data_IF_420421848644
#
_entry.id   IF_420421848644
#
_cell.length_a   1.000
_cell.length_b   1.000
_cell.length_c   1.000
_cell.angle_alpha   90.00
_cell.angle_beta   90.00
_cell.angle_gamma   90.00
#
_symmetry.space_group_name_H-M   'P 1'
#
loop_
_entity.id
_entity.type
_entity.pdbx_description
1 polymer ?
#
# COMPACT_ATOMS: atom_id res chain seq x y z
N UNK A 1 16.16 7.90 -6.03
CA UNK A 1 16.98 7.58 -5.10
C UNK A 1 16.67 6.70 -3.82
N UNK A 2 17.67 5.68 -3.13
CA UNK A 2 17.63 4.80 -1.95
C UNK A 2 18.27 5.34 -0.93
N UNK A 3 18.40 5.33 0.46
CA UNK A 3 19.16 5.72 1.54
C UNK A 3 19.45 4.36 2.48
N UNK A 4 20.30 3.46 2.11
CA UNK A 4 20.81 2.32 3.25
C UNK A 4 21.38 2.24 4.26
N UNK A 5 20.87 1.52 5.42
CA UNK A 5 22.33 1.15 6.61
C UNK A 5 23.44 0.32 5.59
N UNK A 6 24.78 1.23 6.09
CA UNK A 6 25.78 0.20 5.50
C UNK A 6 26.44 -0.58 6.98
N UNK A 7 26.61 -1.68 6.72
CA UNK A 7 27.40 -2.36 8.03
C UNK A 7 28.91 -2.11 8.06
N UNK A 8 29.64 -1.06 8.73
CA UNK A 8 31.08 -0.99 9.02
C UNK A 8 31.69 -2.29 9.78
N UNK A 9 33.15 -2.31 9.28
CA UNK A 9 33.79 -3.22 9.37
C UNK A 9 34.11 -3.20 11.12
N UNK A 10 34.04 -2.61 11.93
CA UNK A 10 33.73 -2.31 12.92
C UNK A 10 32.74 -2.67 13.80
N UNK A 11 31.56 -3.00 13.03
CA UNK A 11 30.15 -3.39 13.61
C UNK A 11 28.92 -2.27 13.58
N UNK A 12 29.70 -1.23 13.53
CA UNK A 12 28.63 0.00 13.64
C UNK A 12 27.90 0.43 12.16
N UNK A 13 26.88 1.09 12.29
CA UNK A 13 25.94 1.30 11.39
C UNK A 13 25.98 2.74 10.45
N UNK A 14 25.98 2.99 9.40
CA UNK A 14 26.43 4.52 8.60
C UNK A 14 25.02 4.66 7.87
N UNK A 15 24.30 5.71 7.36
CA UNK A 15 23.68 5.90 6.40
C UNK A 15 24.31 6.02 5.31
N UNK A 16 23.60 5.67 3.83
CA UNK A 16 24.52 5.75 2.93
C UNK A 16 23.68 5.91 1.61
N UNK A 17 23.52 7.38 0.50
CA UNK A 17 22.76 7.25 -0.07
C UNK A 17 23.05 6.63 -1.64
N UNK A 18 22.45 6.46 -2.39
CA UNK A 18 22.69 5.57 -3.64
C UNK A 18 21.46 6.21 -4.59
N UNK A 19 22.39 6.16 -6.01
CA UNK A 19 21.44 6.71 -7.08
C UNK A 19 21.89 4.67 -8.12
N UNK A 20 21.13 4.38 -8.80
CA UNK A 20 21.26 3.13 -9.72
C UNK A 20 22.36 3.97 -10.14
N UNK A 21 23.21 2.42 -10.36
CA UNK A 21 22.84 0.91 -9.47
C UNK A 21 23.20 0.75 -8.54
N UNK A 22 22.21 0.36 -7.53
CA UNK A 22 22.21 0.33 -6.17
C UNK A 22 22.84 -1.23 -5.72
N UNK A 23 23.76 -1.59 -4.98
CA UNK A 23 24.30 -2.40 -4.39
C UNK A 23 22.96 -3.57 -3.57
N UNK A 24 23.43 -4.97 -3.81
CA UNK A 24 22.91 -5.55 -3.06
C UNK A 24 22.57 -5.28 -1.59
N UNK A 25 21.16 -5.58 -1.33
CA UNK A 25 21.06 -5.44 0.03
C UNK A 25 19.16 -6.04 0.79
N UNK A 26 19.10 -5.89 1.77
CA UNK A 26 18.06 -6.63 2.97
C UNK A 26 17.26 -5.69 3.06
N UNK A 27 16.10 -6.12 2.96
CA UNK A 27 15.18 -4.95 3.52
C UNK A 27 14.02 -5.39 4.84
N UNK A 28 14.18 -4.43 5.82
CA UNK A 28 13.02 -5.28 7.27
C UNK A 28 11.76 -4.63 7.00
N UNK A 29 11.26 -5.76 6.57
CA UNK A 29 10.06 -6.03 7.33
C UNK A 29 9.12 -5.82 8.72
N UNK A 30 8.78 -4.75 9.35
CA UNK A 30 8.37 -4.99 10.80
C UNK A 30 6.97 -4.16 11.05
N UNK A 31 6.48 -4.43 11.94
CA UNK A 31 5.43 -3.55 12.76
C UNK A 31 5.81 -2.56 13.82
N UNK A 32 5.56 -1.24 13.88
CA UNK A 32 6.14 -0.52 14.24
C UNK A 32 5.54 -0.39 15.85
N UNK A 33 6.25 0.22 16.35
CA UNK A 33 6.06 -0.31 18.07
C UNK A 33 5.83 1.09 18.77
N UNK A 34 6.44 1.41 20.11
CA UNK A 34 5.90 2.72 20.67
C UNK A 34 6.37 4.12 19.58
N UNK A 35 5.98 4.94 19.36
CA UNK A 35 6.77 5.74 18.23
C UNK A 35 7.78 6.68 19.14
N UNK A 36 7.68 6.79 20.59
CA UNK A 36 8.66 7.11 21.14
C UNK A 36 10.42 6.37 21.32
N UNK A 37 9.83 4.80 21.25
CA UNK A 37 11.05 4.21 21.10
C UNK A 37 11.18 3.39 20.10
N UNK A 38 10.88 4.16 18.81
CA UNK A 38 11.09 3.13 17.10
C UNK A 38 12.21 3.98 17.18
N UNK A 39 13.28 3.52 16.04
CA UNK A 39 14.33 4.20 16.29
C UNK A 39 14.22 5.15 14.33
N UNK A 40 14.46 6.67 14.45
CA UNK A 40 14.17 7.38 13.74
C UNK A 40 15.09 7.95 12.06
N UNK A 41 15.30 8.21 11.35
CA UNK A 41 16.35 8.79 10.54
C UNK A 41 17.39 9.88 11.64
N UNK A 42 16.77 10.63 12.85
CA UNK A 42 17.92 11.31 13.62
C UNK A 42 18.18 11.21 14.57
N UNK A 43 18.16 9.85 14.94
CA UNK A 43 18.17 8.94 16.26
C UNK A 43 19.77 8.36 15.00
N UNK A 44 19.96 7.93 13.64
CA UNK A 44 21.11 7.08 13.43
C UNK A 44 22.38 8.48 13.14
N UNK A 45 21.45 9.65 12.54
CA UNK A 45 22.26 10.72 12.25
C UNK A 45 23.14 11.66 13.39
N UNK A 46 22.03 11.49 14.97
CA UNK A 46 22.89 11.72 16.06
C UNK A 46 23.65 10.78 17.27
N UNK A 47 23.34 9.40 16.42
CA UNK A 47 24.12 8.29 17.14
C UNK A 47 23.80 7.92 18.37
N UNK A 48 22.21 8.23 18.56
CA UNK A 48 21.22 8.38 19.79
C UNK A 48 20.57 6.51 19.18
N UNK A 49 20.16 6.20 18.70
CA UNK A 49 19.73 5.13 17.96
C UNK A 49 19.57 3.62 18.43
N UNK A 50 21.21 3.34 19.38
CA UNK A 50 21.11 2.53 20.68
C UNK A 50 20.37 2.38 21.57
N UNK A 51 19.74 3.84 22.04
CA UNK A 51 18.84 4.35 23.21
C UNK A 51 17.66 3.94 23.18
N UNK A 52 16.93 3.90 21.68
CA UNK A 52 15.92 3.27 21.44
C UNK A 52 15.86 1.62 21.49
N UNK A 53 14.77 1.65 22.33
CA UNK A 53 14.15 -0.16 22.59
C UNK A 53 13.82 -0.95 21.26
N UNK A 54 13.27 0.27 20.38
CA UNK A 54 13.10 -0.79 19.31
C UNK A 54 14.46 -1.29 18.17
N UNK A 55 15.51 -0.51 18.60
CA UNK A 55 16.71 -0.97 18.12
C UNK A 55 17.09 -2.10 18.02
N UNK A 56 16.44 -2.42 18.74
CA UNK A 56 16.32 -4.58 18.29
C UNK A 56 16.43 -5.21 17.22
N UNK A 57 15.49 -4.33 16.67
CA UNK A 57 15.16 -4.77 15.09
C UNK A 57 16.19 -4.42 14.27
N UNK A 58 16.74 -3.54 14.57
CA UNK A 58 17.78 -2.57 13.23
C UNK A 58 18.90 -3.83 13.95
N UNK A 59 19.36 -4.23 15.13
CA UNK A 59 20.15 -4.93 15.41
C UNK A 59 19.81 -6.57 15.08
N UNK A 60 18.89 -6.98 15.11
CA UNK A 60 18.58 -8.11 14.56
C UNK A 60 19.08 -8.07 12.84
N UNK A 61 18.29 -7.57 12.07
CA UNK A 61 18.53 -6.78 10.68
C UNK A 61 19.99 -7.14 10.19
N UNK A 62 20.72 -5.99 10.73
CA UNK A 62 22.04 -6.43 10.65
C UNK A 62 22.69 -7.27 11.33
N UNK A 63 22.50 -8.48 11.83
CA UNK A 63 22.80 -9.54 11.79
C UNK A 63 22.98 -10.46 11.07
N UNK A 64 20.99 -10.43 10.53
CA UNK A 64 20.97 -10.96 9.60
C UNK A 64 21.23 -10.69 8.16
N UNK A 65 21.56 -9.32 8.05
CA UNK A 65 22.09 -9.31 6.66
C UNK A 65 23.91 -9.71 6.83
N UNK A 66 24.57 -9.66 7.69
CA UNK A 66 25.75 -9.98 7.63
C UNK A 66 25.78 -11.24 7.34
N UNK A 67 25.16 -12.37 7.91
CA UNK A 67 25.07 -13.66 7.86
C UNK A 67 25.07 -14.02 6.80
N UNK A 68 24.62 -13.34 5.83
CA UNK A 68 23.52 -13.44 4.55
C UNK A 68 24.78 -12.90 3.27
N UNK A 69 25.23 -12.22 3.48
CA UNK A 69 26.84 -12.00 2.93
C UNK A 69 26.56 -10.00 2.41
N UNK A 70 25.60 -9.55 2.76
CA UNK A 70 24.65 -7.92 2.80
C UNK A 70 25.51 -7.67 3.40
N UNK A 71 25.85 -6.19 2.82
CA UNK A 71 26.86 -5.35 3.70
C UNK A 71 25.75 -3.89 4.10
N UNK A 72 24.38 -3.89 3.06
CA UNK A 72 23.45 -2.95 2.82
C UNK A 72 22.18 -3.39 3.47
N UNK A 73 21.58 -3.25 4.49
CA UNK A 73 19.99 -2.87 4.73
C UNK A 73 19.32 -2.27 4.59
N UNK A 74 18.03 -1.80 4.40
CA UNK A 74 16.85 -0.32 4.47
C UNK A 74 16.06 -1.26 5.44
N UNK A 75 15.32 0.18 6.25
CA UNK A 75 14.81 0.39 7.38
C UNK A 75 13.57 1.27 6.85
N UNK A 76 12.29 1.53 7.10
CA UNK A 76 11.64 2.85 6.81
C UNK A 76 11.66 3.65 7.19
N UNK A 77 11.97 3.07 8.99
CA UNK A 77 12.10 4.10 9.83
C UNK A 77 12.67 5.17 10.33
N UNK A 78 13.96 4.77 9.63
CA UNK A 78 15.41 5.49 10.08
C UNK A 78 15.94 5.76 8.47
N UNK A 79 16.05 4.97 7.17
CA UNK A 79 16.13 5.20 5.84
C UNK A 79 15.51 6.27 5.59
N UNK A 80 14.30 6.28 5.49
CA UNK A 80 13.33 7.67 4.99
C UNK A 80 13.80 8.57 6.56
N UNK A 81 14.17 10.00 5.66
CA UNK A 81 13.70 11.28 6.24
C UNK A 81 12.53 11.49 6.41
N UNK A 82 11.22 10.73 7.14
CA UNK A 82 9.97 11.14 7.15
C UNK A 82 9.17 12.65 7.42
N UNK A 83 9.91 13.48 8.16
CA UNK A 83 9.76 14.99 8.39
C UNK A 83 9.41 15.57 7.25
N UNK A 84 10.78 15.55 5.74
CA UNK A 84 11.01 15.58 4.60
C UNK A 84 9.42 15.23 3.93
N UNK A 85 8.86 16.02 3.47
CA UNK A 85 7.54 15.62 2.73
C UNK A 85 8.02 15.09 1.54
N UNK A 86 8.98 16.22 0.62
CA UNK A 86 9.17 15.60 -0.48
C UNK A 86 9.47 14.29 -0.67
N UNK A 87 10.63 13.82 0.07
CA UNK A 87 11.76 12.13 0.57
C UNK A 87 10.40 11.49 0.54
N UNK A 88 9.66 11.66 1.67
CA UNK A 88 8.42 10.64 2.33
C UNK A 88 7.76 10.85 0.62
N UNK A 89 7.36 11.66 -0.51
CA UNK A 89 6.22 11.28 -1.31
C UNK A 89 7.37 10.22 -1.87
N UNK A 90 8.49 10.70 -2.59
CA UNK A 90 8.87 9.93 -3.20
C UNK A 90 9.38 8.34 -2.93
N UNK A 91 9.70 8.41 -1.20
CA UNK A 91 9.62 7.12 -1.01
C UNK A 91 8.56 6.24 -0.93
N UNK A 92 7.34 6.61 -0.73
CA UNK A 92 5.89 5.60 -1.03
C UNK A 92 6.12 5.08 -2.09
N UNK A 93 6.17 5.91 -3.33
CA UNK A 93 5.97 5.59 -4.15
C UNK A 93 7.03 4.68 -5.19
N UNK A 94 8.16 4.81 -4.21
CA UNK A 94 9.40 4.02 -4.57
C UNK A 94 9.06 2.35 -4.17
N UNK A 95 8.39 2.22 -3.09
CA UNK A 95 8.67 1.43 -1.54
C UNK A 95 8.25 -0.31 -2.56
N UNK A 96 7.53 -0.21 -3.17
CA UNK A 96 6.84 -1.69 -3.77
C UNK A 96 8.66 -1.47 -4.65
N UNK A 97 8.99 -0.96 -5.32
CA UNK A 97 10.10 -1.19 -6.16
C UNK A 97 11.87 -1.85 -5.21
N UNK A 98 11.66 -0.85 -4.06
CA UNK A 98 12.51 -1.09 -3.38
C UNK A 98 12.61 -2.78 -3.00
N UNK A 99 11.21 -3.01 -2.20
CA UNK A 99 10.84 -4.18 -1.74
C UNK A 99 10.95 -5.28 -2.57
N UNK A 100 10.71 -4.77 -3.97
CA UNK A 100 11.25 -6.07 -5.45
C UNK A 100 12.78 -6.25 -5.26
N UNK A 101 13.33 -5.53 -5.17
CA UNK A 101 14.97 -5.17 -5.90
C UNK A 101 15.69 -5.69 -4.91
N UNK A 102 15.19 -5.56 -3.17
CA UNK A 102 16.44 -6.40 -2.41
C UNK A 102 16.36 -8.12 -2.45
N UNK A 103 17.59 -8.29 -1.67
CA UNK A 103 18.08 -9.15 -2.06
C UNK A 103 17.33 -10.46 -1.17
N UNK A 104 17.05 -9.59 -0.24
CA UNK A 104 16.16 -10.70 0.74
C UNK A 104 15.25 -9.53 1.92
N UNK A 105 13.70 -10.03 1.95
CA UNK A 105 13.32 -9.41 2.97
C UNK A 105 12.91 -9.82 4.48
N UNK A 106 13.53 -9.70 5.20
CA UNK A 106 13.45 -10.03 6.60
C UNK A 106 12.33 -10.05 7.45
N UNK A 107 11.13 -10.10 7.45
CA UNK A 107 9.95 -10.24 8.60
C UNK A 107 10.42 -10.41 9.98
N UNK A 108 10.56 -8.97 10.83
CA UNK A 108 10.39 -9.45 12.24
C UNK A 108 9.25 -9.45 12.98
N UNK A 109 8.90 -10.16 13.28
CA UNK A 109 7.56 -10.53 14.28
C UNK A 109 7.30 -10.65 15.24
N UNK A 110 7.38 -8.99 16.17
CA UNK A 110 7.89 -8.76 17.78
C UNK A 110 6.72 -9.63 18.26
N UNK A 111 5.70 -10.32 17.85
CA UNK A 111 5.04 -10.79 18.67
C UNK A 111 4.57 -12.34 18.59
N UNK A 112 5.55 -12.59 18.04
CA UNK A 112 5.41 -14.26 17.81
C UNK A 112 7.29 -14.84 18.28
N UNK A 113 6.88 -15.55 19.32
CA UNK A 113 7.68 -16.09 20.16
C UNK A 113 8.53 -17.44 19.89
N UNK A 114 9.36 -18.42 19.42
CA UNK A 114 9.70 -19.63 19.31
C UNK A 114 9.89 -20.12 20.92
N UNK A 115 9.93 -19.20 22.44
CA UNK A 115 9.95 -20.25 23.58
C UNK A 115 8.44 -20.59 23.90
N UNK A 116 7.57 -19.96 23.24
CA UNK A 116 5.95 -20.72 22.96
C UNK A 116 6.01 -22.13 22.52
N UNK A 117 5.59 -23.27 22.97
CA UNK A 117 5.38 -24.42 22.46
C UNK A 117 4.20 -24.96 22.04
N UNK A 118 3.93 -25.68 21.51
CA UNK A 118 2.54 -26.43 21.05
C UNK A 118 1.21 -25.57 20.44
N UNK A 119 0.08 -25.90 20.31
CA UNK A 119 -0.96 -25.06 19.62
C UNK A 119 -0.83 -23.19 19.86
N UNK A 120 -0.31 -23.12 21.23
CA UNK A 120 -0.17 -21.86 21.40
C UNK A 120 1.12 -21.17 20.72
N UNK A 121 1.89 -21.68 20.05
CA UNK A 121 3.19 -21.26 18.77
C UNK A 121 2.49 -20.95 17.72
N UNK A 122 1.62 -21.62 17.20
CA UNK A 122 0.90 -21.64 16.02
C UNK A 122 -0.08 -20.16 15.97
N UNK A 123 -0.64 -20.42 17.44
CA UNK A 123 -1.98 -18.77 17.31
C UNK A 123 -0.87 -17.55 17.24
N UNK A 124 0.21 -17.76 17.71
CA UNK A 124 0.83 -16.36 17.50
C UNK A 124 1.27 -15.93 16.44
N UNK A 125 1.55 -17.11 15.28
CA UNK A 125 1.41 -16.56 14.17
C UNK A 125 0.52 -16.49 13.18
N UNK A 126 -0.47 -17.08 13.49
CA UNK A 126 -1.97 -16.57 12.74
C UNK A 126 -2.46 -15.27 13.64
N UNK A 127 -1.77 -14.77 14.81
CA UNK A 127 -2.82 -13.65 15.19
C UNK A 127 -1.78 -12.15 15.11
N UNK A 128 -1.09 -12.35 14.68
CA UNK A 128 0.35 -11.14 14.45
C UNK A 128 -0.18 -10.68 14.08
N UNK A 129 0.21 -9.15 14.31
CA UNK A 129 -0.22 -7.57 14.17
C UNK A 129 0.12 -7.37 12.45
N UNK A 130 1.77 -8.28 12.29
CA UNK A 130 2.06 -8.12 11.18
C UNK A 130 1.06 -8.31 9.77
N UNK A 131 0.48 -9.33 9.67
CA UNK A 131 -0.82 -9.44 8.82
C UNK A 131 -1.62 -8.88 8.69
N UNK A 132 -1.89 -8.03 10.23
CA UNK A 132 -3.13 -7.10 9.74
C UNK A 132 -2.53 -5.14 9.63
N UNK A 133 -1.38 -5.32 9.25
CA UNK A 133 -0.87 -3.70 8.56
C UNK A 133 -1.00 -3.78 7.22
N UNK A 134 -1.52 -3.00 6.79
CA UNK A 134 -1.53 -2.21 5.29
C UNK A 134 -0.44 -2.29 4.33
N UNK A 135 0.68 -1.74 5.20
CA UNK A 135 1.94 -1.33 4.54
C UNK A 135 2.67 -3.28 3.92
N UNK A 136 2.34 -4.02 4.89
CA UNK A 136 2.98 -5.41 4.94
C UNK A 136 2.24 -6.27 3.90
N UNK A 137 1.42 -5.74 2.90
CA UNK A 137 1.19 -6.37 1.91
C UNK A 137 1.57 -6.17 0.91
N UNK A 138 2.13 -5.04 0.51
CA UNK A 138 3.23 -4.76 -0.41
C UNK A 138 4.70 -5.44 -0.21
N UNK A 139 5.12 -5.42 0.85
CA UNK A 139 6.45 -6.04 1.80
C UNK A 139 6.29 -7.74 1.16
N UNK A 140 5.26 -7.80 1.74
CA UNK A 140 4.83 -9.70 1.01
C UNK A 140 5.05 -10.32 -0.30
N UNK A 141 4.47 -9.03 -1.32
CA UNK A 141 4.22 -9.52 -2.41
C UNK A 141 5.57 -8.83 -3.27
N UNK A 142 5.59 -7.77 -2.81
CA UNK A 142 6.83 -7.40 -4.25
C UNK A 142 8.36 -8.15 -4.03
N UNK A 143 8.57 -8.66 -2.49
CA UNK A 143 10.29 -9.31 -3.16
C UNK A 143 9.95 -10.46 -3.60
N UNK A 144 10.99 -11.12 -4.17
CA UNK A 144 11.40 -12.86 -4.36
C UNK A 144 11.64 -13.93 -3.06
N UNK A 145 12.12 -13.20 -2.14
CA UNK A 145 12.50 -13.87 -0.79
C UNK A 145 11.92 -12.72 0.29
N UNK A 146 11.17 -13.62 0.83
CA UNK A 146 10.68 -13.21 1.98
C UNK A 146 10.66 -14.01 3.51
N UNK A 147 11.54 -14.16 4.41
CA UNK A 147 12.15 -15.14 5.37
C UNK A 147 11.48 -14.80 6.93
N UNK A 148 10.77 -15.01 7.94
CA UNK A 148 10.07 -14.95 8.87
C UNK A 148 10.57 -15.39 10.08
N UNK A 149 10.87 -14.01 10.85
CA UNK A 149 11.63 -14.58 12.35
C UNK A 149 11.09 -13.95 13.63
N UNK A 150 11.14 -14.88 14.78
CA UNK A 150 10.01 -14.25 16.34
C UNK A 150 10.97 -13.09 16.52
N UNK A 151 10.81 -12.28 17.51
CA UNK A 151 11.16 -12.04 18.54
C UNK A 151 12.42 -12.04 19.11
N UNK A 152 12.96 -13.35 19.07
CA UNK A 152 13.94 -13.77 19.42
C UNK A 152 15.06 -13.43 18.34
N UNK A 153 14.24 -13.52 16.75
CA UNK A 153 15.41 -13.33 15.72
C UNK A 153 15.49 -14.93 15.39
N UNK A 154 14.67 -15.95 15.78
CA UNK A 154 14.90 -17.00 15.17
C UNK A 154 14.23 -17.47 14.17
N UNK A 155 14.30 -18.33 13.19
CA UNK A 155 13.51 -18.46 11.50
C UNK A 155 12.78 -18.93 12.27
N UNK A 156 11.17 -18.77 11.41
CA UNK A 156 9.79 -19.02 11.08
C UNK A 156 9.83 -19.87 10.19
N UNK A 157 10.18 -19.82 9.29
CA UNK A 157 10.44 -19.95 7.94
C UNK A 157 10.47 -18.70 6.78
N UNK A 158 10.13 -19.29 5.40
CA UNK A 158 10.10 -18.63 4.26
C UNK A 158 8.89 -18.27 3.82
N UNK A 159 8.35 -17.57 2.81
CA UNK A 159 7.14 -17.42 1.81
C UNK A 159 6.48 -18.79 1.09
N UNK A 160 7.56 -19.54 0.74
CA UNK A 160 7.32 -21.04 0.26
C UNK A 160 6.94 -21.80 1.03
N UNK A 161 7.44 -22.15 2.25
CA UNK A 161 7.47 -23.15 3.45
C UNK A 161 6.22 -22.51 4.22
N UNK A 162 5.15 -21.34 3.92
CA UNK A 162 4.32 -21.14 5.03
C UNK A 162 3.23 -20.31 4.12
N UNK A 163 3.58 -21.02 2.80
CA UNK A 163 2.36 -20.29 1.46
C UNK A 163 1.16 -20.50 1.84
N UNK A 164 0.57 -21.58 2.78
CA UNK A 164 -0.78 -22.48 2.85
C UNK A 164 -1.07 -21.85 4.10
N UNK A 165 -0.16 -21.33 4.92
CA UNK A 165 -0.78 -20.68 6.81
C UNK A 165 -0.91 -19.15 6.01
N UNK A 166 -0.16 -18.63 5.09
CA UNK A 166 0.02 -17.19 4.72
C UNK A 166 -1.26 -16.98 3.87
N UNK A 167 -1.57 -17.77 2.99
CA UNK A 167 -3.04 -17.84 2.12
C UNK A 167 -4.05 -18.15 3.32
N UNK A 168 -4.46 -18.63 4.26
CA UNK A 168 -5.24 -18.78 5.05
C UNK A 168 -5.33 -17.44 5.97
N UNK A 169 -4.57 -16.86 6.10
CA UNK A 169 -4.11 -15.40 6.99
C UNK A 169 -4.97 -14.41 6.09
N UNK A 170 -4.60 -14.34 5.15
CA UNK A 170 -4.42 -13.12 4.16
C UNK A 170 -5.63 -13.68 2.92
N UNK A 171 -5.73 -14.28 2.97
CA UNK A 171 -6.60 -15.08 1.65
C UNK A 171 -5.96 -14.60 0.27
N UNK A 172 -4.88 -14.36 0.28
CA UNK A 172 -3.89 -14.27 -0.74
C UNK A 172 -3.38 -15.27 -1.58
N UNK A 173 -4.20 -15.40 -2.97
CA UNK A 173 -3.82 -16.71 -4.08
C UNK A 173 -2.73 -16.74 -4.05
N UNK A 174 -1.93 -18.62 -3.88
CA UNK A 174 -0.82 -18.63 -3.68
C UNK A 174 -0.27 -18.77 -4.43
N UNK A 175 -0.36 -18.55 -6.02
CA UNK A 175 0.69 -18.24 -7.45
C UNK A 175 0.74 -16.93 -7.21
N UNK A 176 -0.23 -15.81 -6.21
CA UNK A 176 0.33 -14.37 -5.85
C UNK A 176 1.73 -14.35 -5.09
N UNK A 177 1.36 -15.34 -4.01
CA UNK A 177 2.71 -15.51 -2.93
C UNK A 177 4.09 -16.38 -3.60
N UNK A 178 3.86 -17.04 -4.89
CA UNK A 178 4.82 -17.52 -5.57
C UNK A 178 5.35 -16.53 -6.86
N UNK A 179 4.83 -15.45 -6.73
CA UNK A 179 5.30 -14.13 -8.03
C UNK A 179 4.70 -14.15 -9.23
N UNK A 180 3.68 -15.38 -9.30
CA UNK A 180 2.80 -14.75 -10.39
C UNK A 180 2.46 -13.30 -10.70
N UNK A 181 2.61 -13.30 -11.78
CA UNK A 181 2.81 -11.24 -11.71
C UNK A 181 1.32 -10.96 -11.35
N UNK A 182 1.17 -9.42 -10.45
CA UNK A 182 0.18 -9.24 -10.19
C UNK A 182 -0.97 -8.55 -11.19
N UNK A 183 -0.49 -7.93 -12.28
CA UNK A 183 -1.54 -7.97 -13.53
C UNK A 183 -2.40 -9.20 -14.05
N UNK A 184 -1.96 -10.44 -13.44
CA UNK A 184 -2.15 -11.40 -14.42
C UNK A 184 -3.96 -12.21 -13.29
N UNK A 185 -3.82 -10.84 -11.98
CA UNK A 185 -5.06 -11.27 -11.46
C UNK A 185 -5.91 -9.98 -11.14
N UNK A 186 -7.28 -10.16 -10.93
CA UNK A 186 -8.17 -8.87 -10.88
C UNK A 186 -7.85 -7.92 -10.18
N UNK A 187 -8.83 -7.31 -10.65
CA UNK A 187 -8.76 -5.93 -9.68
C UNK A 187 -9.47 -6.25 -8.40
N UNK A 188 -10.66 -6.68 -8.31
CA UNK A 188 -11.58 -6.92 -7.19
C UNK A 188 -10.59 -7.84 -6.48
N UNK A 189 -9.91 -9.06 -6.97
CA UNK A 189 -8.86 -9.67 -6.48
C UNK A 189 -7.76 -8.86 -5.65
N UNK A 190 -7.22 -8.10 -6.04
CA UNK A 190 -6.29 -7.63 -5.68
C UNK A 190 -6.83 -6.65 -4.39
N UNK A 191 -7.76 -6.04 -4.67
CA UNK A 191 -8.29 -5.12 -3.71
C UNK A 191 -8.71 -6.01 -2.54
N UNK A 192 -9.00 -7.49 -2.32
CA UNK A 192 -9.64 -7.96 -1.50
C UNK A 192 -8.54 -8.56 -0.40
N UNK A 193 -7.49 -8.24 -0.69
CA UNK A 193 -6.10 -8.64 -0.07
C UNK A 193 -5.97 -7.11 0.57
N UNK A 194 -6.54 -6.25 0.17
CA UNK A 194 -6.20 -4.94 1.75
C UNK A 194 -7.22 -5.61 2.60
N UNK A 195 -7.98 -6.20 2.93
CA UNK A 195 -9.32 -6.46 3.62
C UNK A 195 -9.20 -6.78 4.97
N UNK A 196 -9.22 -6.05 6.02
CA UNK A 196 -9.06 -6.94 7.17
C UNK A 196 -7.60 -5.70 7.89
N UNK A 197 -6.82 -5.12 6.75
CA UNK A 197 -5.80 -4.45 7.25
C UNK A 197 -5.85 -3.06 7.34
N UNK A 198 -5.11 -2.33 8.79
CA UNK A 198 -5.55 -1.10 9.29
C UNK A 198 -4.61 -0.74 9.08
N UNK A 199 -3.94 0.67 8.80
CA UNK A 199 -3.30 1.94 8.90
C UNK A 199 -3.11 2.72 9.71
N UNK A 200 -2.35 3.37 9.90
CA UNK A 200 -2.24 4.59 11.02
C UNK A 200 -2.80 5.58 10.44
N UNK A 201 -2.29 6.02 9.25
CA UNK A 201 -3.23 6.76 8.57
C UNK A 201 -4.78 6.69 7.20
N UNK A 202 -5.39 7.27 7.39
CA UNK A 202 -6.47 6.97 6.68
C UNK A 202 -6.19 6.96 5.28
N UNK A 203 -5.01 7.71 4.55
CA UNK A 203 -5.58 7.75 3.29
C UNK A 203 -3.66 6.93 3.06
N UNK A 204 -3.24 6.44 3.77
CA UNK A 204 -2.22 4.77 3.72
C UNK A 204 -3.02 3.68 3.08
N UNK A 205 -4.22 3.85 2.98
CA UNK A 205 -5.06 2.50 3.17
C UNK A 205 -5.23 2.61 1.47
N UNK A 206 -5.15 3.77 0.92
CA UNK A 206 -4.98 3.62 -0.54
C UNK A 206 -3.62 3.97 -0.79
N UNK A 207 -2.58 4.18 -0.39
CA UNK A 207 -1.13 4.62 -0.26
C UNK A 207 0.08 3.34 -0.81
N UNK A 208 -0.46 2.38 0.16
CA UNK A 208 -0.22 1.24 0.66
C UNK A 208 -0.59 0.11 -0.36
N UNK A 209 -1.36 0.62 -1.88
CA UNK A 209 -1.63 -0.22 -2.61
C UNK A 209 -1.00 0.21 -3.75
N UNK A 210 -0.42 1.26 -3.76
CA UNK A 210 0.34 1.97 -5.07
C UNK A 210 1.03 0.98 -6.10
N UNK A 211 1.82 0.46 -5.79
CA UNK A 211 2.92 -0.45 -6.43
C UNK A 211 1.51 -1.82 -6.70
N UNK A 212 0.91 -2.13 -6.21
CA UNK A 212 0.21 -3.85 -6.22
C UNK A 212 -0.45 -3.30 -7.54
N UNK A 213 -1.44 -2.31 -7.49
CA UNK A 213 -1.65 -1.50 -8.77
C UNK A 213 -1.22 -1.04 -9.97
N UNK A 214 0.44 -1.28 -9.73
CA UNK A 214 1.35 -0.43 -10.65
C UNK A 214 1.27 1.48 -10.93
N UNK A 215 0.75 2.03 -10.00
CA UNK A 215 0.33 3.50 -10.18
C UNK A 215 0.56 4.55 -9.19
N UNK A 216 1.15 5.59 -9.76
CA UNK A 216 1.74 6.99 -8.89
C UNK A 216 0.77 8.11 -8.63
N UNK A 217 0.82 8.26 -7.54
CA UNK A 217 -0.02 9.55 -7.35
C UNK A 217 0.64 10.45 -5.66
N UNK A 218 0.53 11.65 -6.29
CA UNK A 218 0.83 12.06 -5.02
C UNK A 218 0.09 12.39 -4.34
N UNK A 219 0.81 12.77 -2.69
CA UNK A 219 0.34 12.09 -1.48
C UNK A 219 -0.38 13.27 -1.48
N UNK A 220 -1.39 13.43 -0.51
CA UNK A 220 -2.53 14.61 -0.05
C UNK A 220 -2.91 14.03 1.54
N UNK A 221 -2.07 13.89 2.30
CA UNK A 221 -2.55 13.64 3.82
C UNK A 221 -3.30 14.79 4.51
N UNK A 222 -5.03 14.51 4.97
CA UNK A 222 -5.57 15.04 4.89
C UNK A 222 -6.95 15.03 4.00
N UNK A 223 -6.39 14.43 2.70
CA UNK A 223 -7.88 14.36 2.02
C UNK A 223 -8.82 13.11 2.31
N UNK A 224 -8.36 12.07 3.56
CA UNK A 224 -9.00 11.47 4.07
C UNK A 224 -9.34 10.15 3.11
N UNK A 225 -9.45 8.53 3.79
CA UNK A 225 -9.25 7.66 3.35
C UNK A 225 -10.11 7.38 1.96
N UNK A 226 -11.46 7.82 1.53
CA UNK A 226 -12.48 7.70 0.65
C UNK A 226 -11.92 8.52 -0.29
N UNK A 227 -11.04 9.70 -0.14
CA UNK A 227 -11.11 10.30 -1.57
C UNK A 227 -9.37 9.89 -2.12
N UNK A 228 -8.84 9.25 -1.24
CA UNK A 228 -7.26 8.60 -1.42
C UNK A 228 -7.50 7.25 -2.38
N UNK A 229 -8.62 6.34 -2.00
CA UNK A 229 -8.97 5.39 -2.67
C UNK A 229 -10.02 5.32 -3.60
N UNK A 230 -10.48 7.14 -3.76
CA UNK A 230 -10.76 7.31 -5.33
C UNK A 230 -9.98 7.52 -6.07
N UNK A 231 -8.74 8.42 -5.95
CA UNK A 231 -8.14 8.77 -6.77
C UNK A 231 -7.23 7.43 -7.10
N UNK A 232 -6.99 6.43 -6.39
CA UNK A 232 -6.32 5.11 -6.21
C UNK A 232 -7.17 4.41 -7.76
N UNK A 233 -8.22 4.84 -7.71
CA UNK A 233 -9.07 3.70 -8.73
C UNK A 233 -8.97 4.26 -10.01
N UNK A 234 -9.39 6.07 -9.87
CA UNK A 234 -9.01 6.36 -11.31
C UNK A 234 -7.48 6.49 -12.03
N UNK A 235 -6.77 6.27 -11.02
CA UNK A 235 -5.39 6.32 -11.72
C UNK A 235 -5.20 4.88 -12.50
N UNK A 236 -5.61 4.11 -11.53
CA UNK A 236 -5.21 2.65 -12.20
C UNK A 236 -6.58 2.54 -13.58
N UNK A 237 -7.75 3.06 -13.13
CA UNK A 237 -8.85 2.88 -14.60
C UNK A 237 -7.96 3.72 -16.21
N UNK A 238 -7.32 4.93 -15.36
CA UNK A 238 -6.18 5.69 -16.97
C UNK A 238 -5.58 4.68 -17.59
N UNK A 239 -4.88 3.88 -16.71
CA UNK A 239 -3.54 2.86 -16.60
C UNK A 239 -4.34 1.64 -17.07
N UNK A 240 -5.44 1.20 -17.00
CA UNK A 240 -5.89 0.01 -18.07
C UNK A 240 -6.33 0.89 -19.17
N UNK A 241 -7.18 1.96 -19.73
CA UNK A 241 -7.42 2.47 -20.90
C UNK A 241 -6.53 2.76 -22.12
N UNK A 242 -4.88 3.30 -21.58
CA UNK A 242 -3.71 3.76 -22.12
C UNK A 242 -3.11 2.12 -22.15
N UNK A 243 -3.48 1.19 -21.76
CA UNK A 243 -2.65 -0.23 -21.68
C UNK A 243 -4.03 -1.17 -23.09
N UNK A 244 -4.92 -0.55 -22.96
CA UNK A 244 -6.11 -0.94 -23.71
C UNK A 244 -6.30 -0.42 -25.10
N UNK A 245 -5.15 1.04 -25.27
CA UNK A 245 -5.30 1.29 -26.85
C UNK A 245 -6.94 2.04 -27.02
N UNK A 246 -7.54 2.37 -26.38
CA UNK A 246 -8.46 2.97 -26.49
C UNK A 246 -8.20 4.65 -27.12
N UNK A 247 -8.61 5.25 -28.16
CA UNK A 247 -8.55 6.61 -28.14
C UNK A 247 -9.30 7.22 -27.76
N UNK A 248 -8.41 8.29 -26.97
CA UNK A 248 -8.90 9.75 -26.24
C UNK A 248 -9.78 10.31 -27.15
N UNK A 249 -11.33 10.17 -27.64
CA UNK A 249 -12.25 11.07 -27.87
C UNK A 249 -11.52 12.99 -27.46
N UNK A 250 -10.31 13.63 -28.28
CA UNK A 250 -10.07 14.62 -28.29
C UNK A 250 -11.42 15.63 -28.24
N UNK A 251 -11.89 15.63 -27.35
CA UNK A 251 -13.25 17.18 -27.52
C UNK A 251 -11.72 18.39 -28.01
N UNK A 252 -12.10 18.60 -29.50
CA UNK A 252 -11.81 19.78 -30.62
C UNK A 252 -12.57 21.05 -30.09
N UNK A 253 -12.03 21.91 -29.12
CA UNK A 253 -12.56 23.03 -28.92
C UNK A 253 -12.61 23.38 -30.26
N UNK A 254 -13.58 23.61 -31.06
CA UNK A 254 -13.71 24.56 -32.44
C UNK A 254 -14.20 25.79 -32.09
N UNK A 255 -13.40 26.55 -31.61
CA UNK A 255 -13.96 28.25 -31.50
C UNK A 255 -12.23 29.54 -31.79
N UNK A 256 -12.30 28.82 -33.16
CA UNK A 256 -11.48 29.88 -34.31
C UNK A 256 -12.43 29.63 -35.85
N UNK A 257 -13.88 30.41 -35.73
CA UNK A 257 -13.84 31.29 -37.46
C UNK A 257 -14.76 31.88 -37.23
N UNK A 258 -14.92 33.12 -37.90
CA UNK A 258 -15.60 34.35 -37.85
C UNK A 258 -16.76 34.11 -39.12
N UNK A 259 -17.97 34.71 -39.14
CA UNK A 259 -18.80 34.85 -40.43
C UNK A 259 -20.22 34.47 -41.09
N UNK A 260 -20.68 35.01 -40.28
CA UNK A 260 -21.94 35.04 -41.27
C UNK A 260 -22.31 35.22 -42.60
N UNK A 261 -23.84 35.18 -43.56
CA UNK A 261 -24.68 34.66 -43.39
C UNK A 261 -25.75 34.11 -44.24
N UNK A 262 -26.74 34.26 -44.28
CA UNK A 262 -27.95 33.63 -45.03
C UNK A 262 -28.28 32.10 -45.56
N UNK A 263 -29.08 31.60 -45.84
CA UNK A 263 -30.61 32.40 -45.66
C UNK A 263 -31.92 30.98 -45.20
N UNK A 264 -33.28 31.65 -45.01
CA UNK A 264 -34.40 30.71 -44.28
C UNK A 264 -34.79 29.33 -45.39
N UNK A 265 -35.69 28.20 -44.39
CA UNK A 265 -36.61 27.94 -44.97
C UNK A 265 -37.33 27.35 -43.62
N UNK A 266 -38.53 27.42 -43.25
CA UNK A 266 -39.33 26.87 -42.36
C UNK A 266 -39.71 25.19 -42.91
N UNK A 267 -39.92 24.43 -41.39
CA UNK A 267 -41.20 24.01 -41.28
C UNK A 267 -41.11 22.84 -39.86
N UNK A 268 -42.05 23.05 -39.49
CA UNK A 268 -42.60 22.47 -37.50
C UNK A 268 -43.06 20.98 -38.11
N UNK A 269 -42.58 20.55 -36.67
CA UNK A 269 -43.93 19.49 -36.28
C UNK A 269 -43.65 19.48 -34.84
N UNK A 270 -45.21 19.11 -34.34
CA UNK A 270 -45.53 18.88 -33.13
C UNK A 270 -45.19 17.82 -31.86
N UNK A 271 -44.50 17.22 -30.88
CA UNK A 271 -45.45 16.57 -30.00
C UNK A 271 -45.60 15.41 -30.14
N UNK A 272 -45.04 14.36 -29.48
CA UNK A 272 -45.99 13.16 -28.50
C UNK A 272 -45.40 12.79 -27.54
N UNK A 273 -46.13 12.31 -26.79
CA UNK A 273 -45.44 11.83 -25.36
C UNK A 273 -45.83 10.08 -24.96
N UNK A 274 -44.89 9.90 -23.87
CA UNK A 274 -44.97 8.82 -23.08
C UNK A 274 -43.97 7.76 -23.70
N UNK A 275 -43.86 6.75 -22.70
CA UNK A 275 -43.22 6.38 -21.29
C UNK A 275 -42.74 5.20 -21.29
N UNK A 276 -42.40 4.99 -19.96
CA UNK A 276 -41.52 3.60 -19.06
C UNK A 276 -41.44 2.35 -19.73
N UNK A 277 -40.31 2.20 -18.89
CA UNK A 277 -39.88 0.37 -19.35
C UNK A 277 -38.55 0.20 -18.93
N UNK A 278 -38.01 0.03 -17.63
CA UNK A 278 -36.77 -0.82 -17.16
C UNK A 278 -36.51 -0.62 -15.57
N UNK A 279 -37.28 -1.32 -15.42
CA UNK A 279 -36.75 -2.11 -14.12
C UNK A 279 -34.70 -2.48 -13.83
N UNK A 280 -34.08 -1.70 -13.19
CA UNK A 280 -33.18 -2.36 -12.35
C UNK A 280 -32.76 -2.01 -10.49
N UNK A 281 -33.15 -3.08 -10.30
CA UNK A 281 -32.45 -3.17 -8.83
C UNK A 281 -31.78 -2.26 -8.21
N UNK A 282 -31.87 -1.62 -6.93
CA UNK A 282 -31.27 -0.86 -5.92
C UNK A 282 -29.81 -1.13 -5.11
N UNK A 283 -28.76 -0.89 -5.38
CA UNK A 283 -27.33 -1.24 -4.89
C UNK A 283 -27.67 -0.81 -3.08
N UNK A 284 -26.97 -1.83 -2.14
CA UNK A 284 -26.97 -1.40 -0.97
C UNK A 284 -26.28 -0.30 -0.25
N UNK A 285 -26.50 0.94 -1.21
CA UNK A 285 -25.52 2.03 -0.40
C UNK A 285 -26.29 3.29 -0.70
N UNK A 286 -27.47 3.53 -0.41
CA UNK A 286 -28.06 4.94 -0.89
C UNK A 286 -28.37 5.55 0.65
N UNK A 287 -27.87 6.82 0.79
CA UNK A 287 -27.71 7.29 2.21
C UNK A 287 -29.74 7.40 2.76
N UNK A 288 -30.05 6.51 3.64
CA UNK A 288 -31.04 7.02 3.95
C UNK A 288 -31.58 7.60 5.28
N UNK A 289 -32.33 8.49 5.40
CA UNK A 289 -32.88 9.64 6.90
C UNK A 289 -33.05 8.02 7.95
N UNK A 290 -32.26 8.22 9.04
CA UNK A 290 -32.55 7.07 9.63
C UNK A 290 -33.71 7.55 11.26
N UNK A 291 -34.26 8.81 10.92
CA UNK A 291 -35.74 9.13 11.30
C UNK A 291 -36.65 8.30 10.92
N UNK A 292 -36.91 8.27 9.98
CA UNK A 292 -38.50 7.69 8.68
C UNK A 292 -37.78 6.55 7.71
N UNK A 293 -36.77 6.52 7.44
CA UNK A 293 -36.52 5.63 6.45
C UNK A 293 -36.47 6.14 5.01
N UNK A 294 -36.74 7.25 5.26
CA UNK A 294 -36.89 7.41 3.53
C UNK A 294 -35.37 8.23 3.25
N UNK A 295 -35.84 8.33 1.76
CA UNK A 295 -33.96 8.42 0.64
C UNK A 295 -34.60 10.16 0.27
N UNK A 296 -33.56 10.74 0.03
CA UNK A 296 -33.38 11.96 -0.44
C UNK A 296 -33.45 12.89 0.18
N UNK A 297 -33.44 13.17 1.54
CA UNK A 297 -33.25 14.23 2.78
C UNK A 297 -32.43 13.81 3.84
N UNK A 298 -31.94 14.84 4.91
CA UNK A 298 -31.10 14.19 5.99
C UNK A 298 -32.06 14.81 7.10
N UNK A 299 -31.80 13.56 8.10
CA UNK A 299 -32.60 13.75 9.23
C UNK A 299 -32.64 14.70 10.10
N UNK A 300 -31.89 15.72 9.97
CA UNK A 300 -32.07 17.13 10.49
C UNK A 300 -33.37 18.05 9.93
N UNK A 301 -33.64 17.00 8.30
CA UNK A 301 -34.44 18.34 7.37
C UNK A 301 -36.03 16.91 7.44
N UNK A 302 -36.31 15.84 8.50
CA UNK A 302 -37.07 15.25 8.52
C UNK A 302 -38.41 16.02 9.25
N UNK A 303 -39.55 15.72 8.97
CA UNK A 303 -41.00 16.69 9.14
C UNK A 303 -41.66 15.39 10.15
N UNK A 304 -40.99 14.27 10.39
CA UNK A 304 -41.24 13.52 11.75
C UNK A 304 -40.72 13.29 12.32
N UNK A 305 -40.69 14.00 14.00
CA UNK A 305 -40.40 13.70 14.75
C UNK A 305 -40.94 13.12 16.29
#
# INVERSE_FOLDING_TARGET
MIRLLHLNEDGSISLTEWNPPVPPYAILSHTWGDPNEEVSYQDIIQGTASLKKEYRKIKFCRKQAASDGLHYFWVDTCCINQPNFSELSEAINSMFRWYREAAHCYVYMADVSTRVTGPLARSQFYKSRWFTRGWTLQELLAPASVRFFSVEGDPLGDKMSLETQIHNITKIDIRALRGKPLSQFSVPERITWSSGRQTARDEDAAYCLLGIFEVFIPLIYGEGKANAMKRLEEEFQKRLENASGRPREEIFDRSKSTKQPSAASTSSNQLTSAGLGGEYDHYADEDHCYNCGGYGHFARDCDET
#
